data_IF_183616676122
#
_entry.id   IF_183616676122
#
_cell.length_a   1.000
_cell.length_b   1.000
_cell.length_c   1.000
_cell.angle_alpha   90.00
_cell.angle_beta   90.00
_cell.angle_gamma   90.00
#
_symmetry.space_group_name_H-M   'P 1'
#
loop_
_entity.id
_entity.type
_entity.pdbx_description
1 polymer ?
#
# COMPACT_ATOMS: atom_id res chain seq x y z
N UNK A 1 9.25 18.62 -4.25
CA UNK A 1 8.36 17.56 -3.43
C UNK A 1 9.35 16.92 -3.07
N UNK A 2 9.39 16.78 -1.53
CA UNK A 2 10.15 15.56 -0.72
C UNK A 2 9.39 14.60 -0.68
N UNK A 3 10.11 13.54 -1.09
CA UNK A 3 9.19 11.78 -1.13
C UNK A 3 9.75 10.88 -0.19
N UNK A 4 8.90 10.14 0.95
CA UNK A 4 9.88 9.21 1.42
C UNK A 4 9.07 7.60 0.83
N UNK A 5 9.82 6.30 0.39
CA UNK A 5 9.25 5.30 0.68
C UNK A 5 9.20 4.42 1.69
N UNK A 6 8.58 4.03 2.28
CA UNK A 6 8.54 3.13 3.72
C UNK A 6 8.07 1.77 3.64
N UNK A 7 9.06 1.01 3.62
CA UNK A 7 8.56 -0.72 4.10
C UNK A 7 8.92 -1.44 5.46
N UNK A 8 8.51 -2.07 6.19
CA UNK A 8 9.09 -3.38 6.76
C UNK A 8 8.37 -4.41 6.57
N UNK A 9 9.30 -5.85 6.96
CA UNK A 9 8.71 -6.92 7.49
C UNK A 9 9.37 -7.77 8.72
N UNK A 10 8.09 -8.57 9.40
CA UNK A 10 7.96 -8.77 10.32
C UNK A 10 7.84 -10.41 10.42
N UNK A 11 8.53 -11.02 10.75
CA UNK A 11 8.34 -12.58 11.24
C UNK A 11 8.12 -13.09 9.69
N UNK A 12 7.81 -14.16 9.53
CA UNK A 12 8.00 -14.53 7.86
C UNK A 12 7.82 -13.31 6.74
N UNK A 13 7.22 -12.30 7.08
CA UNK A 13 7.34 -11.29 6.07
C UNK A 13 8.62 -10.48 6.06
N UNK A 14 9.87 -10.82 6.90
CA UNK A 14 11.40 -10.71 6.54
C UNK A 14 12.20 -11.01 5.49
N UNK A 15 11.61 -12.27 5.02
CA UNK A 15 11.94 -13.04 3.67
C UNK A 15 11.77 -12.66 2.72
N UNK A 16 10.00 -12.35 2.64
CA UNK A 16 9.51 -11.87 1.34
C UNK A 16 10.05 -9.89 1.47
N UNK A 17 10.14 -9.14 2.47
CA UNK A 17 10.98 -8.13 2.45
C UNK A 17 12.40 -8.19 1.54
N UNK A 18 13.12 -9.04 2.15
CA UNK A 18 14.37 -9.07 1.91
C UNK A 18 14.32 -9.88 0.12
N UNK A 19 13.54 -10.65 -0.74
CA UNK A 19 13.16 -10.46 -1.79
C UNK A 19 12.75 -9.48 -2.08
N UNK A 20 12.17 -8.25 -2.14
CA UNK A 20 11.41 -7.16 -2.63
C UNK A 20 12.38 -6.10 -2.61
N UNK A 21 13.27 -6.12 -1.43
CA UNK A 21 14.03 -4.94 -1.22
C UNK A 21 15.30 -4.14 -2.53
N UNK A 22 15.52 -5.23 -3.08
CA UNK A 22 16.15 -4.90 -4.71
C UNK A 22 15.42 -3.74 -5.04
N UNK A 23 13.94 -4.19 -5.34
CA UNK A 23 13.20 -3.58 -6.46
C UNK A 23 13.24 -2.12 -5.94
N UNK A 24 12.97 -1.80 -4.50
CA UNK A 24 12.23 -0.65 -3.79
C UNK A 24 13.30 0.20 -4.02
N UNK A 25 14.42 -0.46 -3.50
CA UNK A 25 15.81 0.60 -3.52
C UNK A 25 15.85 0.98 -4.84
N UNK A 26 16.26 0.13 -5.80
CA UNK A 26 16.16 0.74 -7.07
C UNK A 26 14.97 2.08 -7.37
N UNK A 27 14.09 1.75 -7.33
CA UNK A 27 12.92 2.51 -7.33
C UNK A 27 13.20 3.64 -6.80
N UNK A 28 13.22 4.16 -5.42
CA UNK A 28 13.25 4.76 -4.73
C UNK A 28 14.81 6.05 -5.15
N UNK A 29 15.58 4.95 -5.61
CA UNK A 29 16.83 6.15 -6.16
C UNK A 29 16.32 6.44 -7.80
N UNK A 30 15.79 5.76 -8.72
CA UNK A 30 15.45 5.76 -9.65
C UNK A 30 14.32 7.39 -9.94
N UNK A 31 13.71 7.23 -8.64
CA UNK A 31 12.49 8.86 -8.91
C UNK A 31 12.61 9.79 -7.48
N UNK A 32 14.03 9.37 -6.66
CA UNK A 32 14.08 10.61 -5.64
C UNK A 32 13.73 10.74 -4.46
N UNK A 33 13.38 9.27 -4.00
CA UNK A 33 12.75 9.05 -2.76
C UNK A 33 14.11 8.39 -1.72
N UNK A 34 13.99 8.93 -0.58
CA UNK A 34 14.26 8.92 0.39
C UNK A 34 13.75 7.28 0.94
N UNK A 35 14.63 6.56 0.92
CA UNK A 35 14.20 5.31 1.12
C UNK A 35 14.24 4.83 3.05
N UNK A 36 13.35 3.97 3.52
CA UNK A 36 13.25 3.56 4.64
C UNK A 36 12.79 2.53 5.18
N UNK A 37 13.77 1.75 5.74
CA UNK A 37 13.08 0.24 6.43
C UNK A 37 12.75 0.05 7.89
N UNK A 38 12.03 0.49 7.96
CA UNK A 38 11.15 0.44 9.52
C UNK A 38 11.82 -0.62 10.23
N UNK A 39 12.06 -0.76 11.52
CA UNK A 39 12.05 -2.10 12.32
C UNK A 39 11.95 -2.01 13.28
N UNK A 40 11.11 -3.07 14.22
CA UNK A 40 10.21 -3.31 15.68
C UNK A 40 11.22 -3.77 16.17
N UNK A 41 11.87 -2.93 17.45
CA UNK A 41 12.14 -4.01 18.44
C UNK A 41 11.01 -4.59 19.65
N UNK A 42 11.07 -5.48 20.28
CA UNK A 42 10.66 -5.89 21.82
C UNK A 42 8.97 -6.27 21.41
N UNK A 43 8.37 -6.70 21.97
CA UNK A 43 7.12 -7.11 21.89
C UNK A 43 6.05 -5.68 21.74
N UNK A 44 5.88 -6.14 20.16
CA UNK A 44 4.09 -5.08 19.67
C UNK A 44 3.48 -4.79 20.45
N UNK A 45 2.75 -3.87 20.58
CA UNK A 45 1.29 -3.70 21.49
C UNK A 45 0.30 -4.13 20.82
N UNK A 46 0.54 -4.19 18.88
CA UNK A 46 -0.66 -4.57 18.16
C UNK A 46 -0.19 -5.53 17.09
N UNK A 47 -0.76 -6.21 16.35
CA UNK A 47 -0.37 -6.63 15.05
C UNK A 47 0.40 -5.78 13.90
N UNK A 48 1.37 -6.24 13.50
CA UNK A 48 2.37 -5.34 13.03
C UNK A 48 1.95 -5.04 11.81
N UNK A 49 0.63 -5.41 10.92
CA UNK A 49 -0.12 -4.63 10.35
C UNK A 49 -0.51 -3.18 10.42
N UNK A 50 -1.07 -2.78 11.22
CA UNK A 50 -1.33 -1.30 11.94
C UNK A 50 0.30 -0.65 11.96
N UNK A 51 1.46 -0.78 12.09
CA UNK A 51 2.27 0.18 12.27
C UNK A 51 2.77 0.68 10.96
N UNK A 52 2.05 0.55 10.27
CA UNK A 52 2.14 0.87 8.85
C UNK A 52 1.82 2.74 8.62
N UNK A 53 0.82 2.60 9.47
CA UNK A 53 0.09 3.97 9.95
C UNK A 53 0.98 4.89 10.90
N UNK A 54 1.73 4.30 11.78
CA UNK A 54 2.74 5.17 12.61
C UNK A 54 4.02 5.69 11.82
N UNK A 55 4.55 4.52 10.77
CA UNK A 55 5.86 4.93 9.56
C UNK A 55 4.81 6.13 8.81
N UNK A 56 3.96 6.00 8.35
CA UNK A 56 3.42 6.91 7.69
C UNK A 56 2.98 8.81 8.38
N UNK A 57 2.59 8.47 10.24
CA UNK A 57 2.23 9.68 10.43
C UNK A 57 3.91 10.31 10.39
N UNK A 58 4.90 9.68 11.09
CA UNK A 58 5.88 10.12 11.23
C UNK A 58 6.80 10.57 10.29
N UNK A 59 6.65 10.25 8.74
CA UNK A 59 7.31 10.49 7.30
C UNK A 59 6.60 12.05 6.76
N UNK A 60 5.23 11.77 7.26
CA UNK A 60 4.08 13.14 6.73
C UNK A 60 4.69 14.56 7.44
N UNK A 61 5.50 14.30 8.95
CA UNK A 61 6.12 15.39 9.29
C UNK A 61 6.85 16.15 8.48
N UNK A 62 7.67 15.29 7.61
CA UNK A 62 8.76 15.94 7.38
C UNK A 62 8.79 15.73 5.58
N UNK A 63 8.39 15.30 5.40
CA UNK A 63 8.09 14.56 3.76
C UNK A 63 6.72 15.32 3.16
N UNK A 64 6.77 15.90 2.35
CA UNK A 64 5.21 16.50 0.87
C UNK A 64 4.58 15.05 -0.02
N UNK A 65 5.05 14.20 0.70
CA UNK A 65 4.13 12.37 0.52
C UNK A 65 5.35 11.28 1.09
N UNK A 66 4.37 10.73 1.35
CA UNK A 66 4.95 9.18 1.86
C UNK A 66 4.29 8.02 1.75
N UNK A 67 5.02 7.45 0.96
CA UNK A 67 4.32 6.15 0.42
C UNK A 67 4.89 4.81 1.35
N UNK A 68 3.59 3.75 1.89
CA UNK A 68 4.07 2.45 2.49
C UNK A 68 4.03 1.48 1.28
N UNK A 69 5.33 0.93 1.09
CA UNK A 69 4.78 -0.24 0.12
C UNK A 69 5.34 -1.69 1.25
N UNK A 70 3.96 -2.70 0.95
CA UNK A 70 4.19 -3.69 2.07
C UNK A 70 5.12 -4.84 1.53
N UNK A 71 5.79 -5.92 2.70
CA UNK A 71 7.13 -6.55 2.19
C UNK A 71 6.49 -7.53 1.37
N UNK A 72 5.06 -7.90 0.83
CA UNK A 72 4.68 -8.79 -0.48
C UNK A 72 4.82 -8.25 -1.79
N UNK A 73 5.43 -7.44 -1.99
CA UNK A 73 4.93 -6.99 -3.40
C UNK A 73 6.88 -6.81 -3.80
N UNK A 74 6.53 -6.76 -5.02
CA UNK A 74 7.49 -6.55 -6.02
C UNK A 74 7.34 -5.38 -7.08
N UNK A 75 8.27 -4.66 -6.97
CA UNK A 75 8.22 -3.39 -8.37
C UNK A 75 8.95 -4.48 -9.43
N UNK A 76 7.94 -5.03 -10.32
CA UNK A 76 8.67 -5.50 -11.41
C UNK A 76 8.97 -4.63 -12.91
N UNK A 77 7.83 -2.81 -12.60
CA UNK A 77 8.28 -2.52 -13.70
C UNK A 77 8.16 -1.13 -13.18
N UNK A 78 9.86 -0.07 -12.69
CA UNK A 78 9.89 0.81 -12.16
C UNK A 78 10.55 2.02 -12.39
N UNK A 79 9.66 2.37 -13.83
CA UNK A 79 10.43 3.07 -15.13
C UNK A 79 9.73 4.41 -14.66
N UNK A 80 8.09 4.32 -14.46
CA UNK A 80 7.49 5.70 -13.95
C UNK A 80 7.15 5.83 -12.68
N UNK A 81 7.34 6.99 -12.39
CA UNK A 81 7.02 7.64 -11.09
C UNK A 81 5.38 7.84 -10.54
N UNK A 82 5.08 7.14 -9.69
CA UNK A 82 3.67 6.76 -9.20
C UNK A 82 3.07 8.61 -8.92
N UNK A 83 3.68 10.04 -9.20
CA UNK A 83 2.94 11.16 -9.11
C UNK A 83 2.95 11.20 -10.59
N UNK A 84 3.70 10.46 -11.62
CA UNK A 84 3.19 10.57 -13.10
C UNK A 84 1.82 9.87 -13.63
N UNK A 85 1.72 9.00 -12.29
CA UNK A 85 0.30 8.25 -12.40
C UNK A 85 -1.04 9.52 -12.63
N UNK A 86 -1.19 10.82 -12.28
CA UNK A 86 -2.05 11.63 -11.96
C UNK A 86 -1.90 12.92 -12.66
N UNK A 87 -3.05 12.83 -13.56
CA UNK A 87 -3.10 14.58 -13.69
C UNK A 87 -2.69 15.86 -12.61
N UNK A 88 -2.65 16.91 -13.01
CA UNK A 88 -2.35 17.98 -12.08
C UNK A 88 -3.37 18.78 -11.98
N UNK A 89 -3.83 18.65 -10.29
CA UNK A 89 -4.36 19.19 -9.34
C UNK A 89 -4.18 18.73 -7.61
N UNK A 90 -2.97 18.92 -7.88
CA UNK A 90 -2.15 18.75 -6.70
C UNK A 90 -2.88 18.88 -4.79
N UNK A 91 -3.96 19.45 -4.88
CA UNK A 91 -4.95 20.30 -4.21
C UNK A 91 -6.11 19.41 -3.60
N UNK A 92 -6.47 18.55 -4.24
CA UNK A 92 -7.63 17.89 -4.30
C UNK A 92 -7.62 16.44 -3.25
N UNK A 93 -6.44 15.74 -3.64
CA UNK A 93 -6.49 14.12 -2.96
C UNK A 93 -5.62 14.28 -1.90
N UNK A 94 -6.02 13.35 -0.37
CA UNK A 94 -5.15 13.48 0.95
C UNK A 94 -4.23 11.91 0.51
N UNK A 95 -4.80 11.04 -0.14
CA UNK A 95 -4.21 9.73 -0.37
C UNK A 95 -4.47 8.91 -1.80
N UNK A 96 -3.73 8.27 -2.15
CA UNK A 96 -3.80 7.40 -3.64
C UNK A 96 -3.45 6.29 -3.06
N UNK A 97 -4.45 4.75 -3.90
CA UNK A 97 -4.41 3.25 -3.34
C UNK A 97 -5.01 2.68 -4.88
N UNK A 98 -4.54 1.26 -4.80
CA UNK A 98 -5.62 0.84 -6.18
C UNK A 98 -6.84 0.59 -5.13
N UNK A 99 -8.21 0.11 -6.04
CA UNK A 99 -9.07 -0.69 -5.59
C UNK A 99 -9.50 -1.86 -6.32
N UNK A 100 -9.50 -3.02 -5.57
CA UNK A 100 -9.48 -3.88 -6.44
C UNK A 100 -11.01 -4.53 -7.00
N UNK A 101 -11.15 -5.45 -8.01
CA UNK A 101 -12.53 -5.96 -8.52
C UNK A 101 -12.73 -7.08 -8.49
N UNK A 102 -12.99 -7.40 -7.47
CA UNK A 102 -12.45 -9.01 -6.85
C UNK A 102 -13.87 -9.68 -6.57
N UNK A 103 -13.83 -10.94 -6.04
CA UNK A 103 -15.00 -11.89 -5.50
C UNK A 103 -15.52 -10.83 -4.07
N UNK A 104 -14.58 -10.14 -3.66
CA UNK A 104 -14.38 -9.74 -2.19
C UNK A 104 -15.49 -8.51 -2.61
N UNK A 105 -15.88 -7.76 -3.47
CA UNK A 105 -16.49 -6.57 -4.06
C UNK A 105 -15.18 -5.80 -4.64
N UNK A 106 -15.85 -4.00 -4.24
CA UNK A 106 -14.93 -3.48 -4.72
C UNK A 106 -13.88 -2.55 -3.40
N UNK A 107 -12.67 -3.38 -3.33
CA UNK A 107 -12.16 -3.37 -2.54
C UNK A 107 -10.57 -2.37 -2.05
N UNK A 108 -10.60 -1.38 -1.97
CA UNK A 108 -9.32 -0.44 -1.63
C UNK A 108 -8.12 -1.35 -1.05
N UNK A 109 -6.80 -1.34 -1.82
CA UNK A 109 -5.74 -2.00 -0.60
C UNK A 109 -4.81 -0.90 -0.69
N UNK A 110 -4.34 -1.22 1.20
CA UNK A 110 -3.38 -0.25 1.57
C UNK A 110 -1.91 -0.72 1.60
N UNK A 111 -1.61 -1.88 0.83
CA UNK A 111 0.16 -2.36 0.88
C UNK A 111 0.60 -1.60 -0.54
N UNK A 112 -0.07 -0.99 -1.20
CA UNK A 112 0.51 0.21 -1.46
C UNK A 112 -0.35 1.26 -1.48
N UNK A 113 0.27 2.01 -0.52
CA UNK A 113 -0.66 3.42 -0.09
C UNK A 113 0.46 4.39 -0.09
N UNK A 114 -0.25 5.55 -1.06
CA UNK A 114 0.71 7.15 -0.83
C UNK A 114 -0.41 7.92 0.04
N UNK A 115 0.30 8.43 0.68
CA UNK A 115 -0.52 9.97 1.46
C UNK A 115 0.26 11.24 1.52
N UNK A 116 -0.33 12.13 1.70
CA UNK A 116 -0.08 13.79 2.00
C UNK A 116 -0.02 13.84 3.17
N UNK A 117 0.64 15.40 3.68
CA UNK A 117 0.47 15.86 5.02
C UNK A 117 -0.84 15.44 5.55
N UNK A 118 -2.42 15.83 4.73
CA UNK A 118 -3.33 16.26 5.15
C UNK A 118 -4.06 14.87 5.98
N UNK A 119 -3.54 13.09 5.40
CA UNK A 119 -3.77 12.42 6.17
C UNK A 119 -3.87 12.26 7.26
N UNK A 120 -1.92 12.83 8.13
CA UNK A 120 -1.99 12.80 8.94
C UNK A 120 -3.06 12.55 10.50
N UNK A 121 -4.23 13.85 10.34
CA UNK A 121 -5.32 13.76 11.38
C UNK A 121 -5.98 12.15 11.41
N UNK A 122 -6.10 11.64 10.12
CA UNK A 122 -6.94 10.75 9.73
C UNK A 122 -6.36 9.37 9.85
N UNK A 123 -5.14 9.56 9.70
CA UNK A 123 -3.87 8.41 10.35
C UNK A 123 -3.94 8.40 11.91
N UNK A 124 -4.19 8.77 12.48
CA UNK A 124 -4.48 9.13 14.21
C UNK A 124 -6.02 8.59 14.43
N UNK A 125 -6.87 9.04 13.93
CA UNK A 125 -8.21 8.94 13.94
C UNK A 125 -8.10 6.82 13.78
N UNK A 126 -7.57 6.47 12.30
CA UNK A 126 -7.66 5.36 12.27
C UNK A 126 -6.65 4.47 13.44
N UNK A 127 -5.63 5.16 13.97
CA UNK A 127 -4.57 4.29 15.32
C UNK A 127 -5.35 4.07 16.02
N UNK A 128 -6.43 5.42 16.02
CA UNK A 128 -7.24 5.53 17.20
C UNK A 128 -8.50 4.11 17.23
N UNK A 129 -8.50 3.33 16.42
CA UNK A 129 -9.94 2.71 16.17
C UNK A 129 -9.72 1.43 16.52
N UNK A 130 -9.67 0.65 18.00
CA UNK A 130 -9.77 -0.46 18.21
C UNK A 130 -10.58 -1.77 17.81
N UNK A 131 -11.21 -1.16 17.60
CA UNK A 131 -12.61 -2.10 17.59
C UNK A 131 -11.70 -3.19 15.87
N UNK A 132 -11.02 -2.60 15.37
CA UNK A 132 -10.37 -3.36 14.58
C UNK A 132 -9.32 -4.33 14.43
N UNK A 133 -8.95 -3.96 15.85
CA UNK A 133 -7.44 -4.53 16.00
C UNK A 133 -7.29 -6.04 15.71
N UNK A 134 -8.51 -7.27 15.63
CA UNK A 134 -8.81 -8.30 15.43
C UNK A 134 -8.96 -8.51 13.72
N UNK A 135 -9.65 -7.62 13.21
CA UNK A 135 -10.27 -7.96 11.98
C UNK A 135 -9.42 -8.72 11.02
N UNK A 136 -10.04 -9.49 10.33
CA UNK A 136 -9.04 -9.80 9.11
C UNK A 136 -8.57 -8.80 8.21
N UNK A 137 -9.25 -7.69 8.11
CA UNK A 137 -8.10 -6.69 7.28
C UNK A 137 -7.74 -5.34 7.83
N UNK A 138 -7.45 -5.74 9.48
CA UNK A 138 -6.28 -5.13 10.15
C UNK A 138 -7.18 -3.68 10.44
N UNK A 139 -5.81 -3.03 10.10
CA UNK A 139 -5.89 -1.39 10.01
C UNK A 139 -6.51 -1.05 8.34
N UNK A 140 -6.79 -1.91 7.07
CA UNK A 140 -7.59 -1.67 6.21
C UNK A 140 -8.70 -1.45 6.10
N UNK A 141 -9.40 -2.39 7.63
CA UNK A 141 -10.70 -2.07 7.63
C UNK A 141 -11.41 -0.68 8.66
N UNK A 142 -10.43 -0.20 9.55
CA UNK A 142 -10.71 1.16 10.17
C UNK A 142 -10.42 1.73 9.25
N UNK A 143 -9.56 2.31 7.99
CA UNK A 143 -9.59 3.05 6.97
C UNK A 143 -10.61 2.93 6.21
N UNK A 144 -11.11 1.56 5.81
CA UNK A 144 -12.32 1.34 5.08
C UNK A 144 -13.59 1.97 5.59
N UNK A 145 -13.87 2.09 6.79
CA UNK A 145 -15.03 2.52 7.91
C UNK A 145 -14.88 4.33 7.47
N UNK A 146 -13.97 4.96 7.76
CA UNK A 146 -13.73 6.66 7.76
C UNK A 146 -13.72 6.54 5.77
N UNK A 147 -13.70 5.66 5.05
CA UNK A 147 -14.09 5.74 3.75
C UNK A 147 -15.52 5.75 3.44
N UNK A 148 -16.12 5.29 4.48
CA UNK A 148 -17.89 4.92 4.17
C UNK A 148 -18.05 3.64 3.23
N UNK A 149 -17.49 2.74 3.70
CA UNK A 149 -17.16 1.07 3.16
C UNK A 149 -17.61 0.53 4.72
N UNK A 150 -18.57 -0.33 4.47
CA UNK A 150 -19.20 -1.49 5.61
C UNK A 150 -17.68 -2.84 5.42
N UNK A 151 -16.95 -2.64 6.70
CA UNK A 151 -16.09 -3.70 7.21
C UNK A 151 -16.63 -4.65 7.44
N UNK A 152 -18.01 -4.66 8.24
CA UNK A 152 -18.54 -5.36 9.33
C UNK A 152 -18.83 -6.79 9.12
N UNK A 153 -18.73 -7.33 7.84
CA UNK A 153 -19.29 -8.39 7.25
C UNK A 153 -17.86 -9.03 7.06
N UNK A 154 -17.15 -9.82 7.67
CA UNK A 154 -15.83 -10.33 7.26
C UNK A 154 -16.23 -11.27 6.35
N UNK A 155 -15.15 -11.70 5.30
CA UNK A 155 -15.77 -12.64 4.25
C UNK A 155 -17.05 -12.42 3.00
N UNK A 156 -17.80 -11.06 3.32
CA UNK A 156 -18.41 -10.48 2.08
C UNK A 156 -18.11 -9.76 1.04
N UNK A 157 -18.50 -9.84 0.21
CA UNK A 157 -17.86 -8.33 -0.78
C UNK A 157 -18.34 -7.18 -0.12
N UNK A 158 -17.48 -6.46 -0.46
CA UNK A 158 -17.47 -4.84 0.37
C UNK A 158 -17.30 -4.21 -0.90
N UNK A 159 -18.35 -3.05 -0.47
CA UNK A 159 -18.61 -2.23 -1.48
C UNK A 159 -18.55 -0.78 -1.01
N UNK A 160 -18.58 0.47 -0.90
CA UNK A 160 -18.74 1.67 -0.03
C UNK A 160 -19.97 1.97 -0.38
N UNK A 161 -20.91 2.29 1.12
CA UNK A 161 -22.03 2.64 1.32
C UNK A 161 -21.99 4.06 0.94
N UNK A 162 -21.38 4.82 1.38
CA UNK A 162 -21.50 6.22 1.42
C UNK A 162 -20.15 6.59 0.68
N UNK A 163 -20.14 7.12 -0.21
CA UNK A 163 -19.03 8.07 -1.17
C UNK A 163 -19.29 9.41 -1.00
N UNK A 164 -20.27 9.87 -0.14
CA UNK A 164 -20.32 11.29 0.17
C UNK A 164 -18.96 11.60 1.70
N UNK A 165 -18.28 10.65 2.20
CA UNK A 165 -17.57 10.49 3.46
C UNK A 165 -16.87 11.37 2.65
N UNK A 166 -15.69 12.52 3.08
CA UNK A 166 -14.22 13.40 2.91
C UNK A 166 -13.32 12.58 2.39
N UNK A 167 -12.85 11.23 3.40
CA UNK A 167 -12.09 10.69 3.31
C UNK A 167 -11.92 9.70 1.52
N UNK A 168 -13.22 9.72 1.29
CA UNK A 168 -13.46 8.67 0.34
C UNK A 168 -13.35 9.59 -1.16
N UNK A 169 -13.57 11.12 -1.01
CA UNK A 169 -13.64 11.95 -2.23
C UNK A 169 -12.61 12.45 -2.23
N UNK A 170 -11.08 12.38 -0.71
CA UNK A 170 -10.28 12.82 -0.75
C UNK A 170 -9.10 11.46 -1.64
N UNK A 171 -10.01 10.62 -2.05
CA UNK A 171 -8.85 9.57 -2.09
C UNK A 171 -8.97 9.59 -3.47
N UNK A 172 -7.88 8.87 -4.37
CA UNK A 172 -7.36 9.01 -5.81
C UNK A 172 -7.13 7.75 -5.87
N UNK A 173 -8.32 6.52 -6.72
CA UNK A 173 -7.89 5.41 -6.78
C UNK A 173 -7.06 5.02 -9.09
N UNK A 174 -5.89 4.61 -8.21
CA UNK A 174 -4.96 4.33 -9.23
C UNK A 174 -5.19 3.11 -10.51
N UNK A 175 -4.81 3.17 -11.42
CA UNK A 175 -5.04 2.20 -12.07
C UNK A 175 -4.46 0.31 -11.31
N UNK A 176 -5.11 -0.95 -11.92
CA UNK A 176 -4.68 -1.68 -11.26
C UNK A 176 -3.26 -2.40 -10.97
N UNK A 177 -2.59 -1.63 -12.07
CA UNK A 177 -0.74 -1.83 -13.03
C UNK A 177 0.05 -1.71 -11.54
N UNK A 178 -0.42 -1.02 -10.75
CA UNK A 178 0.06 -0.32 -9.67
C UNK A 178 0.38 -1.48 -8.18
N UNK A 179 -0.63 -2.17 -8.17
CA UNK A 179 -0.88 -3.15 -7.09
C UNK A 179 -1.75 -4.34 -7.81
N UNK A 180 -1.31 -5.09 -8.69
CA UNK A 180 -1.86 -6.66 -8.99
C UNK A 180 -2.26 -7.70 -7.81
N UNK A 181 -3.68 -7.95 -8.18
CA UNK A 181 -3.94 -8.85 -7.15
C UNK A 181 -4.76 -10.04 -8.32
N UNK A 182 -3.76 -10.77 -7.93
CA UNK A 182 -4.42 -12.71 -8.85
C UNK A 182 -6.05 -12.82 -8.93
N UNK A 183 -6.57 -12.48 -8.29
CA UNK A 183 -7.97 -12.55 -8.19
C UNK A 183 -8.98 -11.02 -8.78
N UNK A 184 -8.28 -10.27 -9.64
CA UNK A 184 -8.92 -8.82 -10.10
C UNK A 184 -9.23 -9.73 -11.57
N UNK A 185 -10.58 -9.23 -11.86
CA UNK A 185 -11.25 -9.34 -12.66
C UNK A 185 -10.63 -9.21 -13.63
N UNK A 186 -9.27 -8.69 -13.84
CA UNK A 186 -8.84 -7.52 -15.08
C UNK A 186 -7.38 -7.60 -14.56
N UNK A 187 -7.10 -8.57 -15.20
CA UNK A 187 -5.06 -8.18 -15.21
C UNK A 187 -4.48 -7.75 -16.03
N UNK A 188 -3.60 -6.63 -15.69
CA UNK A 188 -3.05 -5.78 -16.72
C UNK A 188 -2.00 -5.99 -17.28
N UNK A 189 -1.57 -5.54 -18.62
CA UNK A 189 -0.95 -6.54 -20.08
C UNK A 189 0.49 -6.22 -19.31
N UNK A 190 0.69 -5.36 -18.85
CA UNK A 190 1.95 -4.34 -17.90
C UNK A 190 2.20 -4.07 -16.87
N UNK A 191 2.00 -5.18 -15.87
CA UNK A 191 2.20 -4.60 -14.47
C UNK A 191 3.97 -4.07 -14.42
N UNK A 192 3.18 -3.20 -13.26
CA UNK A 192 4.59 -2.28 -12.64
C UNK A 192 4.81 -3.09 -11.04
N UNK A 193 3.78 -3.20 -10.33
CA UNK A 193 3.94 -3.74 -9.18
C UNK A 193 2.64 -5.69 -9.30
N UNK A 194 3.59 -6.00 -8.61
CA UNK A 194 2.76 -7.35 -8.44
C UNK A 194 2.96 -7.86 -6.73
N UNK A 195 1.78 -8.02 -6.44
CA UNK A 195 1.40 -8.57 -5.15
C UNK A 195 1.22 -9.67 -4.89
N UNK A 196 1.92 -10.91 -3.50
CA UNK A 196 1.88 -12.17 -3.69
C UNK A 196 0.87 -12.15 -2.62
N UNK A 197 0.12 -11.53 -2.51
CA UNK A 197 -1.83 -11.82 -1.53
C UNK A 197 -1.73 -13.14 -2.29
N UNK A 198 -2.94 -13.80 -1.19
CA UNK A 198 -3.19 -15.15 -1.84
C UNK A 198 -2.72 -16.16 -2.66
N UNK A 199 -1.14 -15.55 -2.97
CA UNK A 199 -0.01 -17.46 -3.32
C UNK A 199 0.33 -18.24 -2.22
N UNK A 200 -0.25 -19.48 -2.90
CA UNK A 200 0.65 -20.34 -1.64
C UNK A 200 1.89 -20.43 -1.47
N UNK A 201 2.42 -20.27 -2.09
CA UNK A 201 4.15 -19.59 -1.51
C UNK A 201 4.32 -18.21 -2.34
N UNK A 202 4.28 -17.80 -1.39
CA UNK A 202 4.37 -16.07 -1.49
C UNK A 202 6.40 -16.05 -2.23
N UNK A 203 7.13 -16.55 -1.33
CA UNK A 203 8.74 -16.49 -1.74
C UNK A 203 8.87 -17.18 -3.25
N UNK A 204 8.43 -17.99 -3.34
CA UNK A 204 8.51 -18.74 -4.43
C UNK A 204 8.41 -17.65 -5.75
N UNK A 205 7.07 -17.36 -5.97
CA UNK A 205 6.66 -16.37 -6.80
C UNK A 205 6.97 -14.93 -7.41
N UNK A 206 7.26 -14.50 -5.53
CA UNK A 206 8.38 -13.06 -5.47
C UNK A 206 9.45 -13.20 -6.44
N UNK A 207 10.04 -14.33 -5.99
CA UNK A 207 11.83 -14.45 -6.61
C UNK A 207 11.23 -14.80 -7.98
N UNK A 208 10.22 -15.24 -8.79
CA UNK A 208 10.22 -14.79 -9.77
C UNK A 208 9.39 -13.38 -10.28
N UNK A 209 8.80 -12.48 -10.16
CA UNK A 209 8.78 -11.60 -9.98
C UNK A 209 10.32 -10.64 -9.64
N UNK A 210 11.09 -10.95 -9.19
CA UNK A 210 12.42 -10.30 -8.63
C UNK A 210 13.29 -10.63 -9.72
N UNK A 211 13.13 -11.57 -10.78
CA UNK A 211 13.69 -11.83 -11.72
C UNK A 211 13.81 -11.08 -12.86
N UNK A 212 12.20 -10.46 -12.95
CA UNK A 212 11.58 -9.91 -13.86
C UNK A 212 12.31 -8.27 -13.81
N UNK A 213 12.26 -8.20 -12.62
CA UNK A 213 12.53 -6.57 -11.98
C UNK A 213 14.07 -6.48 -12.60
N UNK A 214 14.91 -7.22 -12.63
CA UNK A 214 16.48 -7.12 -13.20
C UNK A 214 16.44 -6.15 -14.45
N UNK A 215 15.68 -6.42 -15.37
CA UNK A 215 15.40 -5.54 -16.91
C UNK A 215 15.25 -4.08 -16.52
N UNK A 216 14.60 -3.55 -15.87
CA UNK A 216 14.32 -2.20 -15.68
C UNK A 216 15.28 -1.31 -14.82
N UNK A 217 16.09 -2.18 -13.20
CA UNK A 217 16.87 -1.84 -12.67
C UNK A 217 18.04 -1.83 -13.25
N UNK A 218 18.16 -2.43 -14.38
CA UNK A 218 19.58 -2.07 -14.60
C UNK A 218 19.53 -1.21 -16.15
N UNK A 219 18.89 -1.04 -16.16
CA UNK A 219 18.60 0.53 -17.10
C UNK A 219 19.01 1.80 -16.41
#
# INVERSE_FOLDING_TARGET
MTKALVTFGVGPHAELLDIARPSYQAFAKRHGYDYFEAQFGGTLSRPPAWYKIQCLIDLLKSYDMAVFIGSDLVIVDGRDDLPQAFPLNESEWWQAMVSHDTQCGYVPNDDLWICKPPMIPVLEQIWNMTQYLNHGWWEQAALMDLMGYDPAIEHFPTYPKDKSRELYKRTRFISTEWNVHKWDKWQPLHPRIQHATMWPDRPAIMREWAKQAEGWMSE
#
